data_IF_790052855914
#
_entry.id   IF_790052855914
#
_cell.length_a   1.000
_cell.length_b   1.000
_cell.length_c   1.000
_cell.angle_alpha   90.00
_cell.angle_beta   90.00
_cell.angle_gamma   90.00
#
_symmetry.space_group_name_H-M   'P 1'
#
loop_
_entity.id
_entity.type
_entity.pdbx_description
1 polymer ?
#
# COMPACT_ATOMS: atom_id res chain seq x y z
N UNK A 1 9.45 -49.54 -41.71
CA UNK A 1 8.21 -48.74 -41.45
C UNK A 1 8.85 -47.02 -41.47
N UNK A 2 9.25 -46.55 -42.62
CA UNK A 2 8.79 -45.57 -42.88
C UNK A 2 8.22 -43.88 -41.53
N UNK A 3 9.32 -43.50 -41.60
CA UNK A 3 9.31 -41.94 -41.01
C UNK A 3 7.86 -41.03 -40.97
N UNK A 4 8.38 -40.09 -39.89
CA UNK A 4 7.68 -39.03 -40.11
C UNK A 4 6.72 -38.12 -40.12
N UNK A 5 6.65 -37.29 -39.58
CA UNK A 5 6.14 -36.00 -39.23
C UNK A 5 4.19 -36.06 -38.32
N UNK A 6 4.01 -35.23 -37.36
CA UNK A 6 2.92 -34.30 -37.16
C UNK A 6 2.83 -33.38 -36.07
N UNK A 7 4.01 -31.78 -36.55
CA UNK A 7 3.68 -30.79 -35.95
C UNK A 7 2.48 -30.30 -36.65
N UNK A 8 1.84 -29.05 -35.96
CA UNK A 8 1.20 -28.21 -36.10
C UNK A 8 0.08 -28.11 -36.80
N UNK A 9 -1.43 -27.76 -36.02
CA UNK A 9 -2.69 -26.82 -36.54
C UNK A 9 -2.88 -25.73 -34.97
N UNK A 10 -2.65 -24.58 -35.33
CA UNK A 10 -2.96 -23.36 -34.74
C UNK A 10 -3.66 -22.57 -35.73
N UNK A 11 -4.91 -21.90 -36.22
CA UNK A 11 -5.57 -21.89 -36.84
C UNK A 11 -5.39 -20.34 -36.81
N UNK A 12 -4.50 -19.49 -37.74
CA UNK A 12 -4.43 -18.02 -37.36
C UNK A 12 -5.77 -17.98 -38.26
N UNK A 13 -6.83 -16.88 -37.76
CA UNK A 13 -8.18 -16.60 -38.20
C UNK A 13 -7.55 -15.10 -38.43
N UNK A 14 -7.16 -14.36 -39.20
CA UNK A 14 -7.14 -13.16 -40.36
C UNK A 14 -8.27 -12.68 -41.33
N UNK A 15 -9.36 -12.09 -40.97
CA UNK A 15 -10.24 -11.58 -41.91
C UNK A 15 -10.07 -10.16 -41.93
N UNK A 16 -9.68 -9.64 -42.67
CA UNK A 16 -9.88 -8.43 -43.89
C UNK A 16 -10.83 -8.40 -44.94
N UNK A 17 -11.55 -7.50 -44.42
CA UNK A 17 -12.62 -6.89 -45.74
C UNK A 17 -12.14 -5.61 -45.73
N UNK A 18 -12.20 -5.32 -46.59
CA UNK A 18 -11.85 -4.12 -47.42
C UNK A 18 -13.25 -4.00 -48.24
N UNK A 19 -14.03 -2.46 -48.04
CA UNK A 19 -14.87 -2.25 -49.18
C UNK A 19 -16.60 -1.11 -48.72
N UNK A 20 -15.82 0.26 -48.50
CA UNK A 20 -16.53 1.48 -49.47
C UNK A 20 -17.91 1.50 -48.41
N UNK A 21 -17.68 3.24 -48.57
CA UNK A 21 -18.49 4.09 -48.62
C UNK A 21 -18.90 4.84 -47.24
N UNK A 22 -19.25 5.76 -46.67
CA UNK A 22 -19.35 7.19 -46.57
C UNK A 22 -20.81 7.09 -45.52
N UNK A 23 -20.51 6.97 -44.15
CA UNK A 23 -21.56 7.74 -43.68
C UNK A 23 -21.05 8.11 -42.35
N UNK A 24 -20.79 9.67 -41.70
CA UNK A 24 -19.80 10.02 -40.60
C UNK A 24 -19.52 9.58 -39.81
N UNK A 25 -18.91 8.53 -39.51
CA UNK A 25 -18.24 7.52 -38.95
C UNK A 25 -17.84 7.98 -37.38
N UNK A 26 -19.13 7.53 -36.53
CA UNK A 26 -18.59 7.82 -35.12
C UNK A 26 -17.53 7.04 -34.67
N UNK A 27 -16.66 7.42 -34.53
CA UNK A 27 -15.29 6.99 -33.74
C UNK A 27 -15.87 6.21 -32.56
N UNK A 28 -15.76 4.93 -32.48
CA UNK A 28 -16.08 3.89 -31.15
C UNK A 28 -15.65 4.37 -30.68
N UNK A 29 -15.50 3.95 -29.32
CA UNK A 29 -14.45 4.27 -28.21
C UNK A 29 -13.18 3.94 -28.52
N UNK A 30 -12.31 4.56 -27.94
CA UNK A 30 -10.48 4.38 -27.88
C UNK A 30 -10.14 4.18 -26.14
N UNK A 31 -8.74 3.13 -26.42
CA UNK A 31 -8.53 2.80 -25.12
C UNK A 31 -7.21 3.50 -25.18
N UNK A 32 -6.26 4.10 -25.34
CA UNK A 32 -4.84 4.78 -25.13
C UNK A 32 -4.07 4.87 -24.04
N UNK A 33 -2.64 4.04 -24.05
CA UNK A 33 -1.47 4.60 -23.00
C UNK A 33 -1.20 5.98 -22.86
N UNK A 34 -1.47 6.32 -22.29
CA UNK A 34 -0.02 7.68 -22.04
C UNK A 34 1.34 7.40 -21.52
N UNK A 35 2.11 7.12 -22.22
CA UNK A 35 3.40 7.51 -22.14
C UNK A 35 4.14 6.22 -22.25
N UNK A 36 3.26 5.19 -22.50
CA UNK A 36 3.88 4.04 -22.85
C UNK A 36 3.25 2.87 -24.08
N UNK A 37 4.47 2.31 -24.51
CA UNK A 37 2.92 0.70 -25.41
C UNK A 37 2.27 0.17 -24.80
N UNK A 38 0.67 0.03 -24.45
CA UNK A 38 0.10 -0.84 -24.31
C UNK A 38 0.18 -2.03 -24.14
N UNK A 39 0.88 -2.25 -25.76
CA UNK A 39 1.19 -3.88 -26.49
C UNK A 39 2.27 -4.29 -25.65
N UNK A 40 3.05 -3.91 -24.57
CA UNK A 40 4.58 -4.14 -23.94
C UNK A 40 4.11 -4.55 -22.66
N UNK A 41 4.58 -5.42 -21.84
CA UNK A 41 4.43 -5.46 -20.43
C UNK A 41 5.36 -4.41 -19.78
N UNK A 42 4.40 -3.96 -18.57
CA UNK A 42 5.01 -2.96 -17.80
C UNK A 42 5.64 -3.55 -16.57
N UNK A 43 6.48 -3.51 -15.93
CA UNK A 43 7.79 -4.29 -15.21
C UNK A 43 7.79 -3.10 -13.97
N UNK A 44 7.92 -3.27 -13.16
CA UNK A 44 7.76 -2.31 -11.65
C UNK A 44 8.01 -3.26 -10.81
N UNK A 45 8.35 -2.93 -9.68
CA UNK A 45 8.37 -3.58 -8.61
C UNK A 45 6.99 -3.38 -7.25
N UNK A 46 6.90 -4.46 -6.41
CA UNK A 46 5.82 -4.35 -5.44
C UNK A 46 5.93 -3.14 -4.81
N UNK A 47 4.35 -2.53 -4.32
CA UNK A 47 4.15 -1.23 -3.90
C UNK A 47 4.99 0.02 -4.19
N UNK A 48 5.83 -0.26 -5.11
CA UNK A 48 6.97 0.83 -5.64
C UNK A 48 6.28 0.81 -7.14
N UNK A 49 5.03 0.61 -7.58
CA UNK A 49 4.94 0.82 -9.24
C UNK A 49 4.84 2.03 -9.53
N UNK A 50 5.45 2.14 -10.88
CA UNK A 50 4.75 3.82 -11.41
C UNK A 50 3.70 4.46 -11.71
N UNK A 51 3.34 5.39 -12.57
CA UNK A 51 2.23 5.71 -13.00
C UNK A 51 2.17 5.01 -14.08
N UNK A 52 0.98 4.39 -14.08
CA UNK A 52 0.24 3.88 -15.30
C UNK A 52 -0.88 4.41 -15.83
N UNK A 53 -1.20 5.40 -16.96
CA UNK A 53 -1.96 5.69 -17.21
C UNK A 53 -2.55 5.87 -18.15
N UNK A 54 -3.85 5.51 -18.18
CA UNK A 54 -5.05 4.81 -19.27
C UNK A 54 -6.08 5.84 -19.82
N UNK A 55 -6.27 6.06 -20.97
CA UNK A 55 -7.45 7.25 -21.04
C UNK A 55 -8.60 6.40 -22.12
N UNK A 56 -9.51 6.91 -21.60
CA UNK A 56 -10.27 5.67 -22.15
C UNK A 56 -11.47 7.41 -22.63
N UNK A 57 -11.31 7.29 -24.24
CA UNK A 57 -12.38 8.22 -24.81
C UNK A 57 -13.39 7.58 -25.45
N UNK A 58 -14.92 7.91 -25.57
CA UNK A 58 -15.75 7.25 -26.22
C UNK A 58 -16.71 8.74 -27.22
N UNK A 59 -16.80 8.70 -28.68
CA UNK A 59 -17.56 9.72 -29.24
C UNK A 59 -18.78 10.07 -28.33
N UNK A 60 -19.64 8.91 -27.81
CA UNK A 60 -20.88 9.44 -26.68
C UNK A 60 -20.40 8.91 -25.26
N UNK A 61 -21.36 9.01 -23.95
CA UNK A 61 -20.97 8.64 -22.64
C UNK A 61 -20.66 7.42 -22.68
N UNK A 62 -19.74 7.23 -21.78
CA UNK A 62 -19.32 5.87 -21.65
C UNK A 62 -20.98 5.33 -20.70
N UNK A 63 -21.05 3.81 -21.08
CA UNK A 63 -22.23 3.23 -20.80
C UNK A 63 -21.78 2.21 -19.59
N UNK A 64 -20.59 1.41 -19.90
CA UNK A 64 -19.88 0.84 -18.97
C UNK A 64 -18.37 0.61 -18.99
N UNK A 65 -17.83 1.07 -18.08
CA UNK A 65 -16.68 0.87 -18.05
C UNK A 65 -15.90 -0.51 -17.27
N UNK A 66 -15.49 -1.53 -17.75
CA UNK A 66 -15.19 -2.94 -17.16
C UNK A 66 -13.78 -2.97 -17.05
N UNK A 67 -13.40 -3.23 -15.63
CA UNK A 67 -11.67 -3.67 -15.17
C UNK A 67 -11.47 -5.48 -15.00
N UNK A 68 -11.44 -5.79 -15.53
CA UNK A 68 -11.17 -7.53 -14.70
C UNK A 68 -9.78 -7.70 -14.27
N UNK A 69 -9.43 -8.68 -13.79
CA UNK A 69 -7.99 -8.71 -13.18
C UNK A 69 -8.36 -9.77 -12.03
N UNK A 70 -8.03 -11.37 -12.60
CA UNK A 70 -8.18 -12.72 -12.17
C UNK A 70 -9.16 -12.97 -11.26
N UNK A 71 -9.55 -12.29 -10.53
CA UNK A 71 -10.35 -12.64 -8.91
C UNK A 71 -11.36 -11.25 -8.78
N UNK A 72 -11.08 -10.13 -9.18
CA UNK A 72 -11.50 -8.98 -9.17
C UNK A 72 -11.99 -8.44 -10.97
N UNK A 73 -13.22 -7.72 -10.16
CA UNK A 73 -14.09 -7.95 -11.22
C UNK A 73 -14.69 -6.38 -10.90
N UNK A 74 -14.93 -5.08 -11.70
CA UNK A 74 -15.92 -4.16 -11.14
C UNK A 74 -15.83 -3.28 -12.84
N UNK A 75 -16.96 -2.69 -12.41
CA UNK A 75 -17.73 -1.75 -13.55
C UNK A 75 -17.23 -0.26 -12.89
N UNK A 76 -16.49 0.23 -13.00
CA UNK A 76 -16.44 1.84 -12.76
C UNK A 76 -17.77 2.68 -13.16
N UNK A 77 -18.43 2.22 -14.10
CA UNK A 77 -18.95 2.96 -14.69
C UNK A 77 -20.81 3.05 -13.78
N UNK A 78 -20.81 2.06 -13.16
CA UNK A 78 -21.92 1.90 -12.40
C UNK A 78 -21.84 1.64 -10.73
N UNK A 79 -20.99 0.94 -10.61
CA UNK A 79 -20.59 0.75 -8.85
C UNK A 79 -20.70 2.27 -8.22
N UNK A 80 -21.22 1.69 -7.10
CA UNK A 80 -21.65 2.94 -6.13
C UNK A 80 -20.54 2.99 -4.76
N UNK A 81 -19.47 1.69 -5.26
CA UNK A 81 -18.47 1.94 -4.27
C UNK A 81 -17.11 2.38 -4.60
N UNK A 82 -17.34 3.99 -3.93
CA UNK A 82 -16.40 4.81 -4.10
C UNK A 82 -15.00 4.70 -4.04
N UNK A 83 -14.14 3.08 -3.05
CA UNK A 83 -13.24 2.51 -2.99
C UNK A 83 -12.67 2.43 -3.98
N UNK A 84 -13.24 1.58 -5.16
CA UNK A 84 -13.04 1.31 -6.48
C UNK A 84 -12.47 2.45 -7.25
N UNK A 85 -13.21 3.89 -7.18
CA UNK A 85 -13.15 4.94 -7.95
C UNK A 85 -11.40 5.12 -7.42
N UNK A 86 -11.09 5.34 -6.15
CA UNK A 86 -9.88 5.60 -5.60
C UNK A 86 -8.70 4.58 -6.22
N UNK A 87 -9.16 3.33 -6.38
CA UNK A 87 -7.87 2.43 -6.95
C UNK A 87 -7.52 2.38 -8.12
N UNK A 88 -8.45 3.27 -8.79
CA UNK A 88 -7.97 3.54 -10.64
C UNK A 88 -7.85 5.26 -10.88
N UNK A 89 -7.80 5.72 -10.09
CA UNK A 89 -7.28 7.69 -9.68
C UNK A 89 -8.20 8.05 -10.51
N UNK A 90 -9.92 7.89 -9.96
CA UNK A 90 -11.34 8.76 -10.49
C UNK A 90 -11.24 9.26 -9.40
N UNK A 91 -11.73 10.73 -9.72
CA UNK A 91 -12.27 11.93 -8.42
C UNK A 91 -13.62 12.06 -8.56
N UNK A 92 -14.12 11.83 -9.83
CA UNK A 92 -15.76 11.72 -10.06
C UNK A 92 -16.55 10.75 -10.37
N UNK A 93 -17.74 10.47 -10.42
CA UNK A 93 -18.61 9.27 -10.89
C UNK A 93 -18.08 9.43 -12.43
N UNK A 94 -18.56 8.30 -13.06
CA UNK A 94 -17.69 8.17 -14.71
C UNK A 94 -18.99 8.65 -15.48
N UNK A 95 -20.74 8.41 -15.33
CA UNK A 95 -21.54 8.12 -15.37
C UNK A 95 -22.06 9.67 -16.60
N UNK A 96 -21.21 10.82 -17.06
CA UNK A 96 -21.44 11.84 -17.65
C UNK A 96 -20.59 12.32 -18.08
N UNK A 97 -18.80 10.95 -18.44
CA UNK A 97 -17.93 11.58 -18.62
C UNK A 97 -17.80 10.45 -20.36
N UNK A 98 -17.14 11.12 -21.30
CA UNK A 98 -17.23 10.92 -23.02
C UNK A 98 -15.69 10.27 -22.33
N UNK A 99 -14.83 11.34 -21.51
CA UNK A 99 -13.29 10.77 -21.39
C UNK A 99 -12.83 10.67 -19.82
N UNK A 100 -12.23 9.70 -19.75
CA UNK A 100 -11.24 8.97 -18.39
C UNK A 100 -10.48 8.93 -18.46
N UNK A 101 -9.23 9.58 -17.44
CA UNK A 101 -8.00 8.97 -17.31
C UNK A 101 -8.33 7.99 -16.58
N UNK A 102 -7.68 6.59 -16.26
CA UNK A 102 -7.72 5.70 -15.55
C UNK A 102 -6.09 5.81 -15.39
N UNK A 103 -6.13 5.62 -13.34
CA UNK A 103 -4.52 5.42 -13.11
C UNK A 103 -4.40 4.03 -12.26
N UNK A 104 -4.03 3.07 -12.72
CA UNK A 104 -3.77 2.03 -12.01
C UNK A 104 -2.16 1.67 -10.66
N UNK A 105 -1.58 2.89 -10.69
CA UNK A 105 -0.60 2.66 -9.86
C UNK A 105 -1.29 2.27 -8.32
N UNK A 106 -2.60 3.06 -8.42
CA UNK A 106 -2.89 2.55 -6.22
C UNK A 106 -3.49 1.21 -6.56
N UNK A 107 -4.29 0.73 -7.24
CA UNK A 107 -4.39 -0.63 -7.68
C UNK A 107 -3.02 -1.58 -7.42
N UNK A 108 -2.79 -1.26 -7.84
CA UNK A 108 -1.03 -2.39 -8.06
C UNK A 108 -0.44 -1.86 -7.19
N UNK A 109 0.00 -0.78 -6.37
CA UNK A 109 0.35 -1.28 -5.33
C UNK A 109 -0.14 -1.15 -3.73
N UNK A 110 -1.65 -1.40 -3.71
CA UNK A 110 -2.75 -1.63 -2.51
C UNK A 110 -2.64 -3.08 -2.97
N UNK A 111 -2.84 -3.59 -3.53
CA UNK A 111 -3.70 -4.81 -3.83
C UNK A 111 -3.07 -5.95 -4.22
N UNK A 112 -1.77 -5.63 -5.30
CA UNK A 112 -0.96 -6.63 -5.79
C UNK A 112 -0.30 -6.90 -4.64
N UNK A 113 -0.16 -8.21 -4.03
CA UNK A 113 0.50 -8.92 -2.61
C UNK A 113 1.50 -9.29 -2.92
N UNK A 114 1.50 -10.21 -4.48
CA UNK A 114 2.52 -11.27 -4.44
C UNK A 114 3.32 -10.55 -5.60
N UNK A 115 4.47 -10.71 -6.11
CA UNK A 115 5.33 -11.18 -7.47
C UNK A 115 4.59 -11.61 -8.33
N UNK A 116 5.01 -11.26 -9.45
CA UNK A 116 4.13 -12.14 -10.41
C UNK A 116 3.50 -11.57 -11.55
N UNK A 117 3.13 -12.21 -12.72
CA UNK A 117 2.69 -11.67 -14.16
C UNK A 117 0.96 -10.92 -13.99
N UNK A 118 0.47 -10.35 -14.13
CA UNK A 118 -0.65 -9.74 -14.05
C UNK A 118 -1.24 -9.08 -15.16
N UNK A 119 -2.58 -9.49 -15.84
CA UNK A 119 -3.05 -9.02 -16.72
C UNK A 119 -4.60 -8.06 -16.29
N UNK A 120 -4.55 -7.13 -16.95
CA UNK A 120 -5.77 -6.59 -16.73
C UNK A 120 -6.51 -5.98 -18.07
N UNK A 121 -7.68 -6.93 -18.14
CA UNK A 121 -8.54 -6.34 -19.23
C UNK A 121 -9.49 -5.26 -18.91
N UNK A 122 -9.60 -4.66 -19.56
CA UNK A 122 -10.43 -3.25 -19.98
C UNK A 122 -11.09 -3.25 -21.03
N UNK A 123 -12.89 -3.23 -20.65
CA UNK A 123 -13.56 -3.48 -21.76
C UNK A 123 -14.01 -1.87 -21.25
N UNK A 124 -14.55 -1.25 -23.05
CA UNK A 124 -15.49 0.10 -22.43
C UNK A 124 -16.31 -0.14 -23.45
N UNK A 125 -17.46 0.21 -22.83
CA UNK A 125 -18.88 0.44 -24.24
C UNK A 125 -19.90 1.80 -23.87
N UNK A 126 -19.81 2.46 -24.70
CA UNK A 126 -20.86 3.37 -25.01
C UNK A 126 -22.36 3.36 -24.92
N UNK A 127 -22.55 4.69 -25.19
CA UNK A 127 -24.47 4.64 -25.19
C UNK A 127 -24.73 4.38 -26.86
N UNK A 128 -24.07 4.03 -27.88
CA UNK A 128 -24.48 3.57 -28.92
C UNK A 128 -23.87 1.91 -29.08
N UNK A 129 -23.78 1.16 -28.37
CA UNK A 129 -23.32 0.23 -27.97
C UNK A 129 -21.87 -0.61 -28.48
N UNK A 130 -21.14 0.53 -29.00
CA UNK A 130 -20.29 0.55 -29.23
C UNK A 130 -19.00 0.45 -28.49
N UNK A 131 -18.35 -0.90 -28.79
CA UNK A 131 -17.03 -1.25 -27.31
C UNK A 131 -15.97 -1.32 -28.06
N UNK A 132 -14.92 -1.23 -26.77
CA UNK A 132 -13.29 -1.31 -27.28
C UNK A 132 -12.68 -1.88 -26.07
N UNK A 133 -11.76 -2.61 -26.68
CA UNK A 133 -11.17 -3.39 -25.53
C UNK A 133 -9.62 -3.65 -25.39
N UNK A 134 -8.88 -3.67 -24.26
CA UNK A 134 -7.39 -3.25 -24.15
C UNK A 134 -7.07 -4.23 -23.24
N UNK A 135 -5.96 -4.80 -23.05
CA UNK A 135 -5.34 -5.75 -22.39
C UNK A 135 -3.84 -4.86 -21.85
N UNK A 136 -3.60 -4.51 -20.44
CA UNK A 136 -2.60 -4.36 -19.87
C UNK A 136 -2.23 -5.09 -19.03
N UNK A 137 -0.69 -5.44 -19.67
CA UNK A 137 0.08 -7.04 -18.54
C UNK A 137 1.19 -6.13 -18.01
N UNK A 138 1.42 -6.53 -16.35
CA UNK A 138 2.15 -6.20 -15.63
C UNK A 138 2.58 -7.10 -15.05
N UNK A 139 4.16 -6.51 -15.07
CA UNK A 139 4.83 -7.65 -14.12
C UNK A 139 5.48 -7.47 -13.12
N UNK A 140 5.06 -7.79 -11.90
CA UNK A 140 5.87 -7.02 -10.63
C UNK A 140 6.64 -8.16 -10.08
N UNK A 141 7.71 -7.64 -10.36
CA UNK A 141 9.02 -8.05 -10.08
C UNK A 141 9.16 -8.16 -8.18
N UNK A 142 9.74 -9.31 -7.70
CA UNK A 142 9.92 -9.64 -6.77
C UNK A 142 10.71 -8.21 -6.03
N UNK A 143 10.60 -7.65 -4.90
CA UNK A 143 11.73 -6.38 -4.52
C UNK A 143 12.75 -7.39 -4.55
N UNK A 144 13.70 -7.11 -5.27
CA UNK A 144 14.96 -7.83 -5.03
C UNK A 144 15.47 -6.96 -3.78
N UNK A 145 15.13 -8.07 -2.66
CA UNK A 145 15.98 -7.34 -1.00
C UNK A 145 17.47 -7.22 -1.36
N UNK A 146 17.83 -6.02 -1.54
CA UNK A 146 19.16 -5.17 -2.13
C UNK A 146 19.96 -5.24 -1.13
N UNK A 147 20.25 -6.92 -0.99
CA UNK A 147 21.60 -7.25 -0.67
C UNK A 147 22.23 -6.72 -1.54
N UNK A 148 22.55 -5.84 -1.74
CA UNK A 148 23.94 -4.88 -2.20
C UNK A 148 24.87 -5.71 -0.74
N UNK A 149 26.40 -6.07 -0.98
CA UNK A 149 26.68 -6.20 0.49
C UNK A 149 27.17 -5.21 1.25
N UNK A 150 26.12 -4.53 1.87
CA UNK A 150 26.25 -3.61 3.20
C UNK A 150 26.87 -4.66 4.34
N UNK A 151 28.24 -3.99 4.72
CA UNK A 151 28.82 -5.06 5.72
C UNK A 151 27.77 -4.94 6.74
N UNK A 152 27.15 -6.40 7.21
CA UNK A 152 26.10 -6.04 7.63
C UNK A 152 26.25 -5.41 9.18
N UNK A 153 26.00 -4.58 9.89
CA UNK A 153 25.93 -3.91 10.74
C UNK A 153 24.97 -4.20 11.66
N UNK A 154 24.84 -5.43 12.47
CA UNK A 154 23.76 -5.78 13.15
C UNK A 154 23.52 -4.53 13.97
N UNK A 155 21.63 -4.53 14.27
CA UNK A 155 21.08 -3.40 14.67
C UNK A 155 21.10 -3.94 16.33
N UNK A 156 21.41 -3.01 17.26
CA UNK A 156 21.39 -2.88 18.72
C UNK A 156 19.60 -3.16 18.96
N UNK A 157 19.66 -4.52 19.74
CA UNK A 157 18.37 -4.70 20.48
C UNK A 157 18.44 -4.67 21.81
N UNK A 158 17.18 -4.03 22.87
CA UNK A 158 16.85 -4.31 24.13
C UNK A 158 15.30 -4.57 24.15
N UNK A 159 15.12 -4.11 25.50
CA UNK A 159 13.39 -4.68 25.84
C UNK A 159 13.80 -3.01 26.66
N UNK A 160 11.85 -2.55 26.78
CA UNK A 160 11.55 -1.48 27.23
C UNK A 160 10.34 -1.90 28.40
N UNK A 161 10.26 -1.15 29.58
CA UNK A 161 9.54 -1.30 30.42
C UNK A 161 8.88 -0.41 30.64
N UNK A 162 7.51 0.54 30.42
CA UNK A 162 6.96 1.97 31.20
C UNK A 162 6.29 1.22 32.26
N UNK A 163 6.08 1.66 33.65
CA UNK A 163 5.19 2.02 34.30
C UNK A 163 4.78 3.06 35.46
N UNK A 164 3.45 3.24 35.08
CA UNK A 164 3.03 4.70 35.77
C UNK A 164 1.92 3.67 36.67
N UNK A 165 2.30 4.47 37.69
CA UNK A 165 1.24 4.41 38.99
C UNK A 165 0.34 5.51 39.52
N UNK A 166 -0.82 5.34 39.48
CA UNK A 166 -1.58 6.92 39.30
C UNK A 166 -1.32 7.87 38.86
N UNK A 167 -1.29 8.92 39.80
CA UNK A 167 -0.81 10.34 38.80
C UNK A 167 0.31 10.58 38.90
N UNK A 168 1.76 9.74 39.40
CA UNK A 168 2.79 9.48 39.46
C UNK A 168 3.71 9.75 37.90
N UNK A 169 4.93 9.89 38.18
CA UNK A 169 5.49 9.90 36.81
C UNK A 169 5.72 8.70 36.22
N UNK A 170 6.47 8.55 34.73
CA UNK A 170 6.68 7.26 34.39
C UNK A 170 8.16 6.54 34.55
N UNK A 171 8.26 5.58 34.94
CA UNK A 171 9.42 5.16 34.58
C UNK A 171 9.90 4.36 33.49
N UNK A 172 10.60 4.41 33.07
CA UNK A 172 11.47 3.79 32.36
C UNK A 172 11.25 4.66 30.66
N UNK A 173 11.11 5.62 30.89
CA UNK A 173 10.33 6.26 29.60
C UNK A 173 11.85 7.53 29.17
N UNK A 174 12.45 7.34 30.29
CA UNK A 174 13.80 8.64 30.27
C UNK A 174 14.99 8.18 28.86
N UNK A 175 15.05 7.15 28.93
CA UNK A 175 15.70 6.12 27.87
C UNK A 175 15.57 6.43 26.25
N UNK A 176 13.88 6.57 26.23
CA UNK A 176 13.64 6.63 25.14
C UNK A 176 13.27 8.04 24.25
N UNK A 177 13.49 8.96 25.05
CA UNK A 177 13.22 10.33 24.81
C UNK A 177 11.74 10.41 24.49
N UNK A 178 10.51 9.89 25.28
CA UNK A 178 9.40 10.12 25.25
C UNK A 178 8.54 10.32 26.39
N UNK A 179 7.31 11.22 25.88
CA UNK A 179 6.69 12.00 26.56
C UNK A 179 4.81 11.06 26.58
N UNK A 180 4.60 10.74 28.26
CA UNK A 180 3.50 10.13 28.71
C UNK A 180 2.27 11.26 29.19
N UNK A 181 1.48 10.91 28.76
CA UNK A 181 -0.20 11.44 28.89
C UNK A 181 -1.28 10.51 28.99
N UNK A 182 -2.16 10.37 30.03
CA UNK A 182 -3.11 9.71 30.04
C UNK A 182 -4.49 10.59 29.49
N UNK A 183 -4.87 10.08 28.12
CA UNK A 183 -5.68 10.82 27.71
C UNK A 183 -7.34 10.66 28.14
N UNK A 184 -7.72 9.70 28.63
CA UNK A 184 -9.03 8.76 28.45
C UNK A 184 -8.75 7.93 30.10
N UNK A 185 -8.98 8.48 31.40
CA UNK A 185 -9.04 7.49 32.39
C UNK A 185 -9.37 6.24 33.10
N UNK A 186 -10.59 6.51 31.97
CA UNK A 186 -11.90 5.52 31.80
C UNK A 186 -11.52 4.49 31.04
N UNK A 187 -11.10 4.67 29.81
CA UNK A 187 -10.66 3.58 28.98
C UNK A 187 -9.03 3.16 29.48
N UNK A 188 -8.09 3.85 29.79
CA UNK A 188 -6.62 3.97 29.66
C UNK A 188 -5.99 4.03 28.73
N UNK A 189 -5.90 5.60 28.10
CA UNK A 189 -5.42 5.22 26.62
C UNK A 189 -4.19 6.37 27.44
N UNK A 190 -3.11 5.84 26.67
CA UNK A 190 -1.51 6.34 26.91
C UNK A 190 -1.24 7.15 25.40
N UNK A 191 -1.24 8.41 26.07
CA UNK A 191 -0.42 9.25 24.47
C UNK A 191 1.42 9.48 25.11
N UNK A 192 1.80 8.91 23.55
CA UNK A 192 3.08 8.98 23.52
C UNK A 192 3.31 10.35 22.94
N UNK A 193 4.06 11.12 22.82
CA UNK A 193 4.31 12.68 22.00
C UNK A 193 6.03 13.28 22.47
N UNK A 194 6.37 13.43 21.19
CA UNK A 194 7.64 13.93 21.17
C UNK A 194 7.94 14.96 22.09
N UNK A 195 9.45 14.61 23.21
CA UNK A 195 9.31 16.03 24.29
C UNK A 195 10.36 17.09 23.83
N UNK A 196 10.54 17.30 22.27
CA UNK A 196 11.02 18.67 21.84
C UNK A 196 10.77 18.73 20.18
N UNK A 197 11.00 19.66 19.62
CA UNK A 197 11.82 19.68 18.56
C UNK A 197 12.67 18.82 17.56
N UNK A 198 12.27 18.24 16.77
CA UNK A 198 13.25 17.10 16.06
C UNK A 198 13.04 15.37 16.34
N UNK A 199 12.28 15.37 17.21
CA UNK A 199 12.21 13.76 17.34
C UNK A 199 10.15 13.63 16.68
N UNK A 200 10.32 12.66 15.70
CA UNK A 200 9.16 11.94 15.24
C UNK A 200 9.03 10.77 15.05
N UNK A 201 7.42 10.80 15.11
CA UNK A 201 7.03 9.73 15.95
C UNK A 201 6.21 8.95 14.08
N UNK A 202 6.43 7.40 13.95
CA UNK A 202 5.02 7.22 13.18
C UNK A 202 5.11 5.79 13.22
N UNK A 203 3.58 5.86 13.52
CA UNK A 203 3.36 4.11 13.61
C UNK A 203 3.05 3.47 12.46
N UNK A 204 4.03 2.58 12.54
CA UNK A 204 4.44 1.38 11.05
C UNK A 204 3.13 0.63 11.18
N UNK A 205 2.28 0.72 10.44
CA UNK A 205 1.46 -0.41 10.12
C UNK A 205 1.81 -1.95 10.25
N UNK A 206 0.91 -3.17 10.58
CA UNK A 206 1.34 -4.50 11.56
C UNK A 206 1.94 -5.07 10.47
N UNK A 207 2.17 -4.86 9.33
CA UNK A 207 2.38 -5.50 8.02
C UNK A 207 4.02 -5.84 7.72
N UNK A 208 4.97 -4.90 9.06
CA UNK A 208 6.63 -4.81 8.76
C UNK A 208 6.70 -6.40 9.78
N UNK A 209 7.26 -7.31 9.33
CA UNK A 209 8.04 -8.34 9.84
C UNK A 209 9.43 -7.76 10.86
N UNK A 210 8.91 -8.07 11.92
CA UNK A 210 9.77 -7.47 12.96
C UNK A 210 11.01 -8.03 13.14
N UNK A 211 10.94 -9.55 13.18
CA UNK A 211 11.91 -10.01 13.47
C UNK A 211 12.80 -10.55 12.19
N UNK A 212 12.52 -9.85 11.27
CA UNK A 212 13.40 -10.08 10.08
C UNK A 212 14.32 -8.84 9.87
N UNK A 213 14.26 -8.08 10.80
CA UNK A 213 15.08 -6.69 10.57
C UNK A 213 16.44 -6.76 11.66
N UNK A 214 17.60 -7.37 10.97
CA UNK A 214 18.41 -7.78 11.84
C UNK A 214 20.07 -6.31 11.59
N UNK A 215 19.71 -6.25 10.07
CA UNK A 215 20.79 -4.78 10.30
C UNK A 215 20.45 -3.68 10.22
N UNK A 216 21.21 -2.69 10.34
CA UNK A 216 21.25 -0.71 10.63
C UNK A 216 20.60 -0.91 9.20
N UNK A 217 20.90 -0.84 8.09
CA UNK A 217 20.50 -0.45 7.19
C UNK A 217 18.74 -0.87 6.88
N UNK A 218 18.50 -2.69 6.95
CA UNK A 218 16.92 -2.44 7.22
C UNK A 218 16.10 -1.75 7.96
N UNK A 219 17.05 -1.29 8.98
CA UNK A 219 16.59 -0.30 10.01
C UNK A 219 16.28 1.24 9.57
N UNK A 220 16.69 1.15 8.67
CA UNK A 220 17.10 2.88 8.20
C UNK A 220 16.51 3.02 6.82
N UNK A 221 15.98 1.86 6.19
CA UNK A 221 15.20 2.18 5.09
C UNK A 221 13.91 2.28 5.51
N UNK A 222 13.77 1.92 6.91
CA UNK A 222 12.27 2.35 7.49
C UNK A 222 11.88 4.11 7.80
N UNK A 223 13.21 4.42 7.89
CA UNK A 223 13.47 5.66 8.33
C UNK A 223 12.77 6.65 6.71
N UNK A 224 13.06 6.28 5.42
CA UNK A 224 12.44 7.02 4.14
C UNK A 224 11.14 7.22 4.09
N UNK A 225 10.47 8.19 3.57
CA UNK A 225 9.11 8.60 3.58
C UNK A 225 8.21 7.61 2.77
N UNK A 226 8.02 6.71 3.24
CA UNK A 226 7.73 5.69 1.80
C UNK A 226 6.04 5.34 2.08
N UNK A 227 5.04 4.97 1.74
CA UNK A 227 3.74 4.55 1.44
C UNK A 227 3.20 3.38 2.84
N UNK A 228 3.76 3.58 3.45
CA UNK A 228 3.28 2.87 4.88
C UNK A 228 3.48 4.04 6.40
N UNK A 229 3.92 4.86 6.42
CA UNK A 229 4.13 6.10 7.47
C UNK A 229 3.11 7.01 7.24
N UNK A 230 2.46 6.77 8.71
CA UNK A 230 1.57 8.42 9.06
C UNK A 230 2.50 9.33 9.83
N UNK A 231 3.18 9.97 9.63
CA UNK A 231 3.98 11.10 10.54
C UNK A 231 2.79 11.70 11.11
N UNK A 232 3.36 11.06 13.13
CA UNK A 232 2.27 11.87 13.69
C UNK A 232 2.91 12.42 15.28
N UNK A 233 2.09 13.56 15.62
CA UNK A 233 2.59 14.53 16.52
C UNK A 233 2.76 13.32 18.02
N UNK A 234 1.79 12.62 18.06
CA UNK A 234 1.66 11.56 18.76
C UNK A 234 0.55 10.32 18.39
N UNK A 235 1.09 8.88 19.46
CA UNK A 235 0.65 7.94 19.50
C UNK A 235 -0.08 7.12 20.50
N UNK A 236 -1.53 6.94 20.38
CA UNK A 236 -2.43 6.91 21.44
C UNK A 236 -2.07 5.26 21.22
N UNK A 237 -2.11 4.83 22.78
CA UNK A 237 -1.85 3.23 22.97
C UNK A 237 -2.72 2.58 24.13
N UNK A 238 -4.25 2.01 23.72
CA UNK A 238 -4.88 1.76 24.53
C UNK A 238 -4.44 0.79 25.14
N UNK A 239 -4.33 0.77 26.74
CA UNK A 239 -3.94 -0.21 27.65
C UNK A 239 -4.67 -1.24 27.94
N UNK A 240 -5.99 -1.37 27.86
CA UNK A 240 -6.76 -2.24 28.30
C UNK A 240 -6.83 -3.84 27.78
N UNK A 241 -6.80 -4.96 28.40
CA UNK A 241 -6.76 -6.13 27.77
C UNK A 241 -5.70 -6.33 26.60
N UNK A 242 -4.60 -5.73 27.27
CA UNK A 242 -3.34 -6.30 25.87
C UNK A 242 -3.76 -5.44 24.24
N UNK A 243 -4.65 -4.47 24.68
CA UNK A 243 -4.81 -3.64 23.45
C UNK A 243 -3.73 -2.58 22.52
N UNK A 244 -3.01 -2.87 23.14
CA UNK A 244 -1.82 -2.53 22.33
C UNK A 244 -0.58 -3.31 21.88
N UNK A 245 -0.38 -4.19 21.78
CA UNK A 245 0.45 -5.46 22.09
C UNK A 245 0.26 -5.79 19.86
N UNK A 246 1.32 -5.71 19.63
CA UNK A 246 1.88 -6.50 18.45
C UNK A 246 2.00 -4.89 17.58
N UNK A 247 2.37 -3.50 18.11
CA UNK A 247 2.01 -2.49 17.67
C UNK A 247 3.32 -1.80 17.29
N UNK A 248 3.57 -1.48 16.17
CA UNK A 248 4.81 -0.74 16.27
C UNK A 248 5.24 0.29 15.80
N UNK A 249 6.01 0.95 16.63
CA UNK A 249 6.37 2.38 16.83
C UNK A 249 7.64 2.30 16.42
N UNK A 250 8.36 3.77 15.49
CA UNK A 250 9.23 3.94 14.52
C UNK A 250 9.21 5.63 15.88
N UNK A 251 10.84 5.67 16.45
CA UNK A 251 10.97 6.86 16.70
C UNK A 251 12.21 7.67 16.37
N UNK A 252 11.88 8.28 15.52
CA UNK A 252 13.72 8.80 15.18
C UNK A 252 13.82 10.41 15.89
N UNK A 253 15.00 10.00 16.64
CA UNK A 253 15.68 11.04 17.50
C UNK A 253 16.41 11.89 16.68
N UNK A 254 17.78 12.75 16.91
CA UNK A 254 18.78 13.18 16.52
C UNK A 254 20.26 12.50 16.31
N UNK A 255 20.12 11.58 17.89
CA UNK A 255 21.12 10.56 18.06
C UNK A 255 20.72 9.10 17.67
N UNK A 256 19.67 8.63 17.43
CA UNK A 256 19.15 7.69 17.55
C UNK A 256 18.07 7.09 16.85
N UNK A 257 17.33 6.28 15.81
CA UNK A 257 16.44 5.56 15.63
C UNK A 257 15.97 4.71 16.47
N UNK A 258 14.72 4.30 16.32
CA UNK A 258 14.28 3.23 17.41
C UNK A 258 13.52 2.44 16.65
N UNK A 259 13.10 1.27 16.64
CA UNK A 259 11.92 0.69 16.20
C UNK A 259 11.26 -0.49 16.85
N UNK A 260 9.69 -0.01 18.15
CA UNK A 260 9.66 -0.84 19.09
C UNK A 260 8.41 -1.08 19.05
N UNK A 261 8.20 -2.44 19.18
CA UNK A 261 7.58 -3.85 19.12
C UNK A 261 6.78 -3.58 20.74
N UNK A 262 5.58 -3.38 21.15
CA UNK A 262 4.97 -3.34 22.47
C UNK A 262 4.69 -5.06 22.33
N UNK A 263 4.78 -5.76 23.07
CA UNK A 263 4.90 -6.99 23.69
C UNK A 263 3.58 -7.24 24.58
N UNK A 264 3.30 -6.33 25.39
CA UNK A 264 2.33 -6.35 26.46
C UNK A 264 1.50 -4.81 26.39
N UNK A 265 0.56 -4.72 26.82
CA UNK A 265 -0.24 -3.74 27.63
C UNK A 265 -1.26 -4.03 28.50
N UNK A 266 -1.01 -3.47 29.87
CA UNK A 266 -1.34 -3.42 31.09
C UNK A 266 -2.27 -2.54 32.15
N UNK A 267 -3.38 -2.81 32.40
CA UNK A 267 -3.75 -1.45 33.26
C UNK A 267 -4.54 -2.66 34.53
N UNK A 268 -4.15 -2.21 35.74
CA UNK A 268 -4.72 -2.71 36.88
C UNK A 268 -5.01 -1.54 37.90
N UNK A 269 -6.00 -1.95 38.64
CA UNK A 269 -6.05 -0.76 39.67
C UNK A 269 -5.24 -0.74 41.24
N UNK A 270 -5.04 -0.21 41.75
CA UNK A 270 -3.95 0.08 42.91
C UNK A 270 -4.22 0.76 43.73
N UNK A 271 -4.09 0.92 44.78
CA UNK A 271 -4.24 1.61 45.86
C UNK A 271 -3.81 3.07 46.02
N UNK A 272 -2.91 3.40 44.87
CA UNK A 272 -2.32 4.61 44.53
C UNK A 272 -3.17 5.10 42.75
N UNK A 273 -3.74 4.36 42.76
CA UNK A 273 -4.64 4.80 41.42
C UNK A 273 -4.44 3.75 40.45
N UNK A 274 -4.81 4.54 39.38
CA UNK A 274 -4.97 2.89 37.73
C UNK A 274 -3.20 3.10 38.06
N UNK A 275 -2.73 1.57 38.18
CA UNK A 275 -1.31 0.96 37.48
C UNK A 275 -1.33 0.79 36.16
N UNK A 276 -0.61 1.56 35.43
CA UNK A 276 -0.29 0.97 33.76
C UNK A 276 0.63 0.67 33.39
N UNK A 277 1.10 -0.17 32.91
CA UNK A 277 2.29 -1.01 32.34
C UNK A 277 2.29 -1.45 31.03
N UNK A 278 3.31 -0.80 30.15
CA UNK A 278 3.44 -1.18 28.76
C UNK A 278 5.01 -1.88 29.10
N UNK A 279 5.45 -2.55 28.02
CA UNK A 279 6.29 -3.79 28.05
C UNK A 279 6.79 -4.21 27.14
N UNK A 280 7.84 -4.19 26.23
CA UNK A 280 8.37 -4.73 24.65
C UNK A 280 9.56 -4.78 24.17
N UNK A 281 10.06 -5.10 23.17
CA UNK A 281 11.29 -4.89 22.78
C UNK A 281 11.02 -4.01 21.57
N UNK A 282 12.76 -3.90 21.12
CA UNK A 282 13.11 -2.44 20.45
C UNK A 282 14.54 -3.14 19.75
N UNK A 283 14.38 -2.14 18.41
CA UNK A 283 15.44 -1.97 17.83
C UNK A 283 16.21 -1.05 17.35
N UNK A 284 17.41 -0.75 17.90
CA UNK A 284 17.85 0.48 17.23
C UNK A 284 19.59 0.56 16.74
N UNK A 285 19.76 1.75 16.24
CA UNK A 285 20.81 2.44 15.68
C UNK A 285 21.21 3.57 16.52
N UNK A 286 22.40 4.44 16.40
CA UNK A 286 22.81 5.00 16.57
C UNK A 286 23.36 6.15 15.00
N UNK A 287 23.19 7.30 14.75
CA UNK A 287 23.39 7.84 13.50
C UNK A 287 24.46 8.34 13.43
#
# INVERSE_FOLDING_TARGET
MRHLLQVLAFALFVLAASGAALTGAHAGPEITAQGFDISLPREGRLEQFERLRIRVEAAERIKELSITERSYEVDLATTLDKANYRLFGIEKRLRLHKDVTLNFQTYINERIAAPGAYEFLIRVEDHEDDVATARLLVIVAAQEETTAARTAKPVKTGVFRFVRAGPGRVEGAEDLGITWKTIDEVAVVIRIEAPSEGVAFTEKLAALDYDKITDIADLADLTEPGAASVASAYVDLPTANNAAAGRLLAIDTPEKYFLMKLGRSETSLSSSGTTVVLEGEYKYFEK
#
